data_IF_713386865575
#
_entry.id   IF_713386865575
#
_cell.length_a   1.000
_cell.length_b   1.000
_cell.length_c   1.000
_cell.angle_alpha   90.00
_cell.angle_beta   90.00
_cell.angle_gamma   90.00
#
_symmetry.space_group_name_H-M   'P 1'
#
loop_
_entity.id
_entity.type
_entity.pdbx_description
1 polymer ?
#
# COMPACT_ATOMS: atom_id res chain seq x y z
N UNK A 1 -12.65 5.29 -24.66
CA UNK A 1 -12.00 4.12 -23.86
C UNK A 1 -12.92 3.81 -22.62
N UNK A 2 -12.64 2.54 -22.61
CA UNK A 2 -13.21 2.15 -21.13
C UNK A 2 -12.32 1.38 -20.19
N UNK A 3 -12.07 2.03 -19.27
CA UNK A 3 -10.19 1.45 -18.51
C UNK A 3 -11.09 0.85 -17.37
N UNK A 4 -10.62 -0.81 -17.21
CA UNK A 4 -11.24 -1.90 -15.95
C UNK A 4 -9.64 -1.98 -15.33
N UNK A 5 -8.51 -1.54 -15.42
CA UNK A 5 -7.32 -2.30 -14.93
C UNK A 5 -7.13 -0.85 -13.69
N UNK A 6 -7.84 -0.62 -12.67
CA UNK A 6 -7.43 0.60 -11.57
C UNK A 6 -6.52 -0.67 -10.61
N UNK A 7 -6.76 -2.03 -10.80
CA UNK A 7 -6.01 -2.74 -9.55
C UNK A 7 -4.56 -2.40 -10.09
N UNK A 8 -3.97 -1.82 -11.45
CA UNK A 8 -2.47 -1.46 -11.53
C UNK A 8 -2.67 -0.40 -11.08
N UNK A 9 -3.11 0.95 -11.75
CA UNK A 9 -2.85 2.01 -11.31
C UNK A 9 -4.79 2.79 -11.83
N UNK A 10 -4.88 3.83 -10.90
CA UNK A 10 -5.92 4.55 -11.53
C UNK A 10 -5.41 5.84 -12.43
N UNK A 11 -6.18 5.44 -13.59
CA UNK A 11 -5.88 6.32 -14.93
C UNK A 11 -6.33 7.62 -14.77
N UNK A 12 -7.79 8.17 -14.78
CA UNK A 12 -7.76 8.97 -14.66
C UNK A 12 -7.75 9.67 -12.76
N UNK A 13 -6.91 10.53 -13.02
CA UNK A 13 -6.79 11.30 -12.04
C UNK A 13 -7.60 12.24 -11.52
N UNK A 14 -8.17 12.80 -10.34
CA UNK A 14 -8.57 13.91 -10.35
C UNK A 14 -8.04 15.43 -10.71
N UNK A 15 -8.94 16.04 -11.72
CA UNK A 15 -8.03 17.33 -11.48
C UNK A 15 -6.90 18.25 -10.60
N UNK A 16 -7.81 18.33 -9.63
CA UNK A 16 -6.90 19.06 -8.49
C UNK A 16 -5.20 18.22 -8.14
N UNK A 17 -5.24 16.86 -8.48
CA UNK A 17 -3.63 16.51 -8.60
C UNK A 17 -3.06 16.38 -9.53
N UNK A 18 -3.03 17.13 -11.07
CA UNK A 18 -2.58 17.56 -11.95
C UNK A 18 -1.90 19.18 -11.85
N UNK A 19 -3.04 19.63 -11.04
CA UNK A 19 -3.39 21.44 -11.03
C UNK A 19 -2.21 21.48 -10.23
N UNK A 20 -2.28 20.80 -8.58
CA UNK A 20 -1.24 20.29 -7.57
C UNK A 20 0.19 20.57 -7.96
N UNK A 21 0.37 19.43 -9.02
CA UNK A 21 1.67 18.67 -9.22
C UNK A 21 2.09 20.39 -10.07
N UNK A 22 1.56 20.67 -11.18
CA UNK A 22 1.82 21.93 -12.08
C UNK A 22 2.16 23.11 -11.06
N UNK A 23 1.57 23.52 -10.38
CA UNK A 23 1.35 24.42 -8.91
C UNK A 23 3.05 24.45 -8.13
N UNK A 24 2.80 22.93 -7.20
CA UNK A 24 4.61 22.75 -6.96
C UNK A 24 5.84 22.69 -8.28
N UNK A 25 6.13 22.27 -9.31
CA UNK A 25 6.71 22.84 -9.88
C UNK A 25 7.53 24.23 -10.63
N UNK A 26 6.68 25.10 -10.22
CA UNK A 26 6.32 26.81 -11.00
C UNK A 26 6.65 27.47 -9.45
N UNK A 27 6.59 26.96 -8.47
CA UNK A 27 6.41 27.82 -7.41
C UNK A 27 7.12 27.30 -5.86
N UNK A 28 7.62 26.07 -5.57
CA UNK A 28 8.46 25.49 -4.52
C UNK A 28 9.34 24.70 -5.18
N UNK A 29 10.41 24.76 -4.67
CA UNK A 29 12.28 24.23 -4.42
C UNK A 29 12.40 23.18 -3.39
N UNK A 30 13.13 23.28 -2.98
CA UNK A 30 13.75 21.89 -1.89
C UNK A 30 13.04 22.19 -0.56
N UNK A 31 12.55 21.06 0.22
CA UNK A 31 11.65 21.44 1.74
C UNK A 31 13.13 21.35 2.29
N UNK A 32 13.38 22.12 3.46
CA UNK A 32 14.36 21.50 4.26
C UNK A 32 16.03 22.82 4.30
N UNK A 33 15.53 23.11 2.67
CA UNK A 33 16.77 23.97 2.67
C UNK A 33 17.13 25.29 2.57
N UNK A 34 16.40 26.12 3.17
CA UNK A 34 15.85 27.70 3.25
C UNK A 34 15.21 28.32 3.75
N UNK A 35 15.41 29.13 4.60
CA UNK A 35 13.49 30.05 4.69
C UNK A 35 12.87 31.45 4.14
N UNK A 36 13.30 30.37 2.37
CA UNK A 36 12.90 31.50 1.42
C UNK A 36 11.53 30.89 1.07
N UNK A 37 10.86 31.77 0.45
CA UNK A 37 8.98 30.98 0.40
C UNK A 37 8.28 30.65 -0.13
N UNK A 38 9.28 29.80 -1.12
CA UNK A 38 9.30 28.40 -2.09
C UNK A 38 10.00 27.72 -1.16
N UNK A 39 11.00 27.20 -0.57
CA UNK A 39 11.44 26.04 0.54
C UNK A 39 10.27 25.95 1.27
N UNK A 40 10.22 27.27 2.02
CA UNK A 40 9.08 26.88 3.18
C UNK A 40 7.21 26.72 2.73
N UNK A 41 6.88 26.68 1.06
CA UNK A 41 5.82 26.37 0.24
C UNK A 41 5.62 24.39 0.78
N UNK A 42 7.36 24.05 0.08
CA UNK A 42 7.59 22.57 -0.22
C UNK A 42 7.56 21.83 1.42
N UNK A 43 7.76 22.35 1.99
CA UNK A 43 8.10 21.90 3.55
C UNK A 43 6.81 21.98 4.22
N UNK A 44 5.88 23.10 4.13
CA UNK A 44 4.36 23.02 4.16
C UNK A 44 3.26 22.03 3.36
N UNK A 45 4.16 22.08 2.71
CA UNK A 45 3.00 20.84 1.24
C UNK A 45 3.34 19.69 1.68
N UNK A 46 4.61 18.99 2.39
CA UNK A 46 4.99 17.96 2.48
C UNK A 46 4.41 17.45 3.60
N UNK A 47 4.57 18.70 5.02
CA UNK A 47 4.08 18.13 6.04
C UNK A 47 2.22 18.21 6.43
N UNK A 48 1.43 18.97 5.39
CA UNK A 48 0.25 18.58 5.22
C UNK A 48 -0.11 17.19 4.61
N UNK A 49 0.56 16.80 3.36
CA UNK A 49 0.32 15.55 2.96
C UNK A 49 0.53 14.56 3.95
N UNK A 50 1.26 14.98 4.95
CA UNK A 50 1.50 13.89 5.73
C UNK A 50 0.58 13.53 6.90
N UNK A 51 0.20 14.97 7.47
CA UNK A 51 -0.90 15.18 8.47
C UNK A 51 -2.49 14.55 7.41
N UNK A 52 -2.46 14.69 6.10
CA UNK A 52 -3.72 13.98 5.93
C UNK A 52 -3.72 12.52 5.54
N UNK A 53 -2.55 11.77 5.47
CA UNK A 53 -2.35 10.32 5.77
C UNK A 53 -1.84 10.00 6.95
N UNK A 54 -1.81 10.77 7.70
CA UNK A 54 -2.12 10.29 9.68
C UNK A 54 -3.53 10.42 9.69
N UNK A 55 -4.12 11.53 9.34
CA UNK A 55 -5.65 11.60 9.14
C UNK A 55 -6.49 10.51 9.06
N UNK A 56 -6.22 10.20 7.64
CA UNK A 56 -6.75 9.29 7.02
C UNK A 56 -6.83 7.50 7.48
N UNK A 57 -5.19 7.41 8.21
CA UNK A 57 -5.42 6.13 8.37
C UNK A 57 -5.00 5.81 10.08
N UNK A 58 -5.27 6.69 10.96
CA UNK A 58 -5.37 6.77 12.44
C UNK A 58 -4.02 6.61 12.77
N UNK A 59 -3.04 8.18 12.59
CA UNK A 59 -2.17 7.53 12.64
C UNK A 59 -1.70 8.23 14.03
N UNK A 60 -0.89 8.34 14.77
CA UNK A 60 -1.11 9.66 15.81
C UNK A 60 -0.58 10.91 15.63
N UNK A 61 1.24 10.61 15.16
CA UNK A 61 1.73 11.59 14.43
C UNK A 61 1.88 11.45 13.27
N UNK A 62 1.94 12.70 12.47
CA UNK A 62 2.33 13.07 10.92
C UNK A 62 3.85 12.43 10.69
N UNK A 63 4.88 12.62 11.89
CA UNK A 63 6.33 11.99 11.49
C UNK A 63 6.51 10.83 11.17
N UNK A 64 5.09 9.67 11.96
CA UNK A 64 5.15 8.34 11.41
C UNK A 64 4.59 8.03 9.97
N UNK A 65 3.91 9.26 9.53
CA UNK A 65 4.02 8.77 7.90
C UNK A 65 5.48 8.75 6.91
N UNK A 66 5.72 8.36 6.51
CA UNK A 66 7.21 8.34 5.43
C UNK A 66 6.69 8.13 4.14
N UNK A 67 7.47 8.94 3.22
CA UNK A 67 6.99 9.25 1.62
C UNK A 67 8.16 8.28 0.92
N UNK A 68 7.69 7.33 0.14
CA UNK A 68 8.49 6.26 -0.53
C UNK A 68 8.03 6.49 -1.89
N UNK A 69 8.69 6.08 -2.80
CA UNK A 69 8.30 5.72 -4.37
C UNK A 69 7.66 5.15 -4.93
N UNK A 70 7.65 3.70 -3.82
CA UNK A 70 6.10 3.21 -4.46
C UNK A 70 5.87 2.46 -3.07
N UNK A 71 4.88 1.52 -3.85
CA UNK A 71 4.86 0.39 -2.55
C UNK A 71 5.95 -0.06 -2.03
N UNK A 72 6.36 -1.15 -3.32
CA UNK A 72 7.73 -1.97 -3.19
C UNK A 72 9.17 -1.19 -2.29
N UNK A 73 9.26 -0.09 -2.61
CA UNK A 73 10.01 0.63 -1.39
C UNK A 73 9.51 0.65 -0.31
N UNK A 74 8.51 0.86 0.22
CA UNK A 74 8.02 1.13 1.53
C UNK A 74 8.17 -0.62 2.00
N UNK A 75 7.74 -1.44 1.70
CA UNK A 75 7.73 -2.68 1.89
C UNK A 75 9.18 -3.26 1.93
N UNK A 76 10.27 -3.02 1.09
CA UNK A 76 11.52 -3.26 1.34
C UNK A 76 12.01 -2.60 2.57
N UNK A 77 11.88 -1.31 2.90
CA UNK A 77 12.11 -0.79 4.38
C UNK A 77 11.46 -1.53 5.66
N UNK A 78 9.94 -2.24 5.44
CA UNK A 78 9.28 -2.59 6.17
C UNK A 78 10.16 -3.91 6.32
N UNK A 79 10.16 -4.57 5.70
CA UNK A 79 10.94 -6.23 5.44
C UNK A 79 12.19 -5.76 5.84
N UNK A 80 13.11 -4.99 5.81
CA UNK A 80 14.43 -4.78 6.31
C UNK A 80 14.70 -4.34 7.58
N UNK A 81 13.78 -4.32 8.21
CA UNK A 81 13.41 -3.51 9.93
C UNK A 81 13.39 -4.30 10.20
N UNK A 82 12.94 -5.54 10.25
CA UNK A 82 12.01 -6.52 10.87
C UNK A 82 13.14 -7.78 10.92
N UNK A 83 12.98 -8.09 9.55
CA UNK A 83 13.77 -9.27 9.00
C UNK A 83 14.95 -9.43 8.78
N UNK A 84 15.87 -10.14 10.10
CA UNK A 84 17.52 -10.54 9.37
C UNK A 84 17.25 -11.42 8.43
N UNK A 85 19.18 -11.30 8.02
CA UNK A 85 19.38 -12.79 6.97
C UNK A 85 18.96 -13.81 7.36
N UNK A 86 18.09 -14.78 6.68
CA UNK A 86 17.99 -16.21 6.92
C UNK A 86 16.72 -16.13 7.70
N UNK A 87 16.00 -14.81 8.09
CA UNK A 87 14.86 -14.30 9.37
C UNK A 87 13.97 -15.63 9.00
N UNK A 88 12.58 -15.53 10.13
CA UNK A 88 12.12 -16.50 9.67
C UNK A 88 10.40 -15.52 10.15
N UNK A 89 9.84 -15.94 8.81
CA UNK A 89 8.61 -15.26 8.87
C UNK A 89 7.53 -15.80 7.76
N UNK A 90 6.12 -15.87 8.32
CA UNK A 90 4.97 -16.08 7.96
C UNK A 90 4.28 -15.44 7.50
N UNK A 91 3.59 -15.66 5.78
CA UNK A 91 3.01 -14.78 4.99
C UNK A 91 1.44 -15.33 4.63
N UNK A 92 0.61 -15.32 3.79
CA UNK A 92 -0.72 -15.26 3.16
C UNK A 92 0.17 -16.11 1.90
N UNK A 93 -1.24 -17.26 1.53
CA UNK A 93 -0.93 -17.50 0.01
C UNK A 93 -1.06 -15.92 -1.11
N UNK A 94 -1.39 -15.03 -0.46
CA UNK A 94 -1.66 -14.12 -1.44
C UNK A 94 -0.95 -12.95 -1.89
N UNK A 95 0.32 -13.16 -1.33
CA UNK A 95 1.23 -11.74 -1.00
C UNK A 95 2.18 -11.47 -3.19
N UNK A 96 1.88 -9.98 -3.05
CA UNK A 96 2.57 -9.44 -4.03
C UNK A 96 4.15 -9.92 -4.15
N UNK A 97 4.91 -10.05 -5.41
CA UNK A 97 6.14 -9.98 -5.85
C UNK A 97 7.12 -8.71 -4.83
N UNK A 98 6.45 -8.16 -4.18
CA UNK A 98 6.80 -6.98 -3.66
C UNK A 98 7.25 -7.25 -2.66
N UNK A 99 6.59 -8.53 -1.88
CA UNK A 99 7.32 -9.06 -0.12
C UNK A 99 7.47 -10.22 -0.70
N UNK A 100 7.38 -11.62 -1.31
CA UNK A 100 7.79 -12.52 -1.62
C UNK A 100 9.24 -12.15 -2.22
N UNK A 101 9.84 -11.40 -3.01
CA UNK A 101 11.51 -10.90 -3.84
C UNK A 101 12.28 -10.67 -2.88
N UNK A 102 11.94 -9.46 -1.58
CA UNK A 102 12.65 -8.96 -1.05
C UNK A 102 12.81 -10.32 0.14
N UNK A 103 11.99 -10.67 0.54
CA UNK A 103 12.50 -12.02 1.75
C UNK A 103 12.68 -13.40 0.76
N UNK A 104 12.96 -13.51 -0.53
CA UNK A 104 14.20 -14.32 -0.58
C UNK A 104 15.01 -13.74 -0.45
N UNK A 105 15.42 -13.10 -1.24
CA UNK A 105 16.80 -11.96 -1.20
C UNK A 105 17.58 -11.63 0.11
N UNK A 106 16.87 -11.75 1.19
CA UNK A 106 17.37 -11.99 2.49
C UNK A 106 17.50 -13.87 2.95
N UNK A 107 17.70 -14.59 1.67
CA UNK A 107 17.24 -15.84 1.97
C UNK A 107 16.12 -16.44 3.50
N UNK A 108 15.50 -16.06 3.38
CA UNK A 108 14.17 -15.96 4.66
C UNK A 108 13.55 -16.86 4.82
N UNK A 109 13.28 -17.52 5.66
CA UNK A 109 12.62 -19.09 5.89
C UNK A 109 11.10 -18.78 5.77
N UNK A 110 10.41 -18.88 4.91
CA UNK A 110 9.37 -18.48 4.95
C UNK A 110 8.09 -19.85 4.88
N UNK A 111 7.20 -19.35 5.68
CA UNK A 111 5.80 -20.12 6.14
C UNK A 111 4.23 -19.64 5.98
N UNK A 112 3.89 -20.35 4.85
CA UNK A 112 2.73 -19.79 4.21
C UNK A 112 1.77 -20.17 4.28
N UNK A 113 0.88 -19.17 4.90
CA UNK A 113 -0.53 -19.65 5.41
C UNK A 113 -1.61 -19.60 4.17
N UNK A 114 -1.33 -20.77 3.97
CA UNK A 114 -2.65 -21.40 2.44
C UNK A 114 -3.64 -21.63 3.16
N UNK A 115 -4.85 -21.00 1.92
CA UNK A 115 -5.97 -21.53 2.32
C UNK A 115 -6.75 -21.57 0.86
N UNK A 116 -8.02 -22.21 0.64
CA UNK A 116 -8.50 -21.75 -0.51
C UNK A 116 -9.46 -20.61 -0.52
N UNK A 117 -9.41 -20.43 -1.57
CA UNK A 117 -9.61 -18.97 -2.43
C UNK A 117 -11.27 -18.69 -1.69
N UNK A 118 -11.26 -17.33 -0.60
CA UNK A 118 -12.26 -16.78 -0.37
C UNK A 118 -12.41 -17.53 1.10
N UNK A 119 -11.72 -18.34 1.05
CA UNK A 119 -12.28 -19.22 2.48
C UNK A 119 -11.29 -18.37 3.62
N UNK A 120 -12.38 -17.47 4.26
CA UNK A 120 -11.77 -16.63 5.58
C UNK A 120 -11.05 -17.44 7.00
N UNK A 121 -12.21 -18.00 6.57
CA UNK A 121 -12.21 -19.55 8.01
C UNK A 121 -10.83 -20.36 8.15
N UNK A 122 -11.08 -20.44 6.92
CA UNK A 122 -9.26 -21.53 6.41
C UNK A 122 -8.18 -20.58 6.58
N UNK A 123 -7.88 -19.42 6.10
CA UNK A 123 -6.80 -18.70 5.91
C UNK A 123 -6.73 -18.46 7.65
N UNK A 124 -7.44 -18.15 8.44
CA UNK A 124 -7.45 -18.01 9.84
C UNK A 124 -6.67 -18.71 10.41
N UNK A 125 -6.96 -20.32 10.46
CA UNK A 125 -6.58 -21.14 10.42
C UNK A 125 -5.20 -21.35 10.77
N UNK A 126 -4.93 -21.04 9.39
CA UNK A 126 -3.71 -21.68 8.69
C UNK A 126 -2.66 -20.45 9.55
N UNK A 127 -3.18 -19.07 9.69
CA UNK A 127 -2.14 -18.10 10.19
C UNK A 127 -1.85 -18.58 12.17
N UNK A 128 -3.01 -18.83 12.44
CA UNK A 128 -3.12 -19.78 13.65
C UNK A 128 -2.07 -20.88 13.84
N UNK A 129 -2.24 -21.60 12.85
CA UNK A 129 -0.87 -22.69 13.40
C UNK A 129 0.72 -22.47 12.44
N UNK A 130 0.80 -20.84 12.19
CA UNK A 130 1.72 -20.48 11.41
C UNK A 130 2.33 -19.48 12.32
N UNK A 131 1.89 -18.64 13.14
CA UNK A 131 2.20 -17.77 13.83
C UNK A 131 2.82 -18.28 14.94
N UNK A 132 4.04 -17.85 15.69
CA UNK A 132 4.82 -17.81 17.03
C UNK A 132 6.09 -17.46 17.31
N UNK A 133 5.82 -17.10 18.57
CA UNK A 133 7.29 -16.11 18.77
C UNK A 133 8.41 -16.22 18.55
N UNK A 134 8.46 -17.09 17.57
CA UNK A 134 9.58 -17.40 17.15
C UNK A 134 10.14 -16.91 15.49
N UNK A 135 9.04 -16.12 14.98
CA UNK A 135 9.34 -15.13 13.96
C UNK A 135 9.40 -13.49 14.35
N UNK A 136 10.28 -13.92 13.08
CA UNK A 136 10.72 -11.82 13.12
C UNK A 136 9.87 -11.69 13.55
N UNK A 137 8.87 -11.76 12.16
CA UNK A 137 7.76 -10.97 11.46
C UNK A 137 6.48 -11.66 11.01
N UNK A 138 5.22 -11.14 10.53
CA UNK A 138 4.31 -11.68 9.71
C UNK A 138 4.00 -10.43 8.32
N UNK A 139 4.29 -11.35 7.12
CA UNK A 139 3.90 -10.05 6.26
C UNK A 139 2.44 -10.46 5.92
N UNK A 140 1.52 -9.69 5.52
CA UNK A 140 0.07 -10.03 5.04
C UNK A 140 -0.57 -8.64 4.41
N UNK A 141 -1.03 -9.01 2.87
CA UNK A 141 -1.65 -8.55 2.09
C UNK A 141 -3.23 -7.96 2.30
N UNK A 142 -3.61 -6.93 2.45
CA UNK A 142 -4.97 -6.66 3.16
C UNK A 142 -5.74 -7.24 2.01
N UNK A 143 -5.43 -7.04 0.83
CA UNK A 143 -6.12 -7.24 -0.54
C UNK A 143 -5.27 -8.14 -1.25
N UNK A 144 -5.74 -9.24 -2.20
CA UNK A 144 -5.30 -10.02 -3.27
C UNK A 144 -5.37 -8.69 -4.58
N UNK A 145 -3.94 -8.37 -5.18
CA UNK A 145 -4.01 -7.72 -6.52
C UNK A 145 -4.99 -8.48 -7.58
N UNK A 146 -5.17 -9.93 -7.63
CA UNK A 146 -5.24 -10.84 -8.43
C UNK A 146 -6.91 -11.32 -8.00
N UNK A 147 -7.63 -11.71 -7.20
CA UNK A 147 -8.31 -11.98 -6.43
C UNK A 147 -9.60 -11.03 -6.05
N UNK A 148 -8.80 -9.63 -5.55
CA UNK A 148 -9.66 -9.23 -5.01
C UNK A 148 -10.07 -9.53 -3.48
N UNK A 149 -9.80 -10.54 -2.84
CA UNK A 149 -9.92 -11.06 -1.67
C UNK A 149 -9.36 -10.46 -0.61
N UNK A 150 -10.35 -9.94 0.08
CA UNK A 150 -10.33 -9.38 1.40
C UNK A 150 -9.71 -10.01 2.86
N UNK A 151 -8.32 -9.90 2.98
CA UNK A 151 -8.02 -11.29 3.93
C UNK A 151 -8.13 -10.26 5.80
N UNK A 152 -8.59 -11.58 6.47
CA UNK A 152 -9.33 -10.93 7.71
C UNK A 152 -7.51 -10.07 8.50
N UNK A 153 -7.66 -9.06 8.10
CA UNK A 153 -6.50 -8.32 8.83
C UNK A 153 -6.13 -8.13 10.65
N UNK A 154 -7.54 -7.51 10.65
CA UNK A 154 -7.50 -7.33 11.99
C UNK A 154 -7.79 -8.38 13.09
N UNK A 155 -8.35 -9.72 12.45
CA UNK A 155 -7.98 -11.10 13.43
C UNK A 155 -6.07 -11.45 13.36
N UNK A 156 -5.99 -11.34 11.85
CA UNK A 156 -4.70 -11.71 12.04
C UNK A 156 -3.47 -10.59 12.93
N UNK A 157 -3.99 -9.59 12.71
CA UNK A 157 -3.42 -8.52 13.82
C UNK A 157 -3.35 -8.83 15.21
N UNK A 158 -5.01 -8.91 15.61
CA UNK A 158 -4.67 -9.81 17.14
C UNK A 158 -3.94 -11.09 17.42
N UNK A 159 -3.62 -11.95 16.30
CA UNK A 159 -2.98 -13.11 16.64
C UNK A 159 -1.71 -12.61 16.99
N UNK A 160 -1.07 -11.87 16.15
CA UNK A 160 0.02 -11.12 16.32
C UNK A 160 0.64 -10.71 17.34
N UNK A 161 -0.39 -9.60 17.59
CA UNK A 161 -0.06 -8.93 19.12
C UNK A 161 0.10 -10.53 20.29
N UNK A 162 -1.15 -11.39 20.15
CA UNK A 162 -1.20 -12.35 20.92
C UNK A 162 0.02 -13.07 20.99
N UNK A 163 1.34 -13.39 20.57
CA UNK A 163 2.43 -14.30 20.15
C UNK A 163 3.28 -12.70 20.07
N UNK A 164 2.97 -11.26 20.15
CA UNK A 164 4.46 -10.67 20.42
C UNK A 164 5.32 -10.57 19.28
N UNK A 165 4.36 -11.07 17.98
CA UNK A 165 5.32 -11.00 16.81
C UNK A 165 4.75 -9.56 15.74
N UNK A 166 5.87 -9.16 15.16
CA UNK A 166 5.04 -7.68 14.56
C UNK A 166 4.74 -8.00 12.95
N UNK A 167 3.92 -6.91 12.89
CA UNK A 167 2.78 -7.27 11.26
C UNK A 167 3.36 -6.15 10.25
N UNK A 168 3.70 -6.71 9.38
CA UNK A 168 3.65 -5.95 8.12
C UNK A 168 2.51 -5.94 6.96
N UNK A 169 1.90 -4.94 7.29
CA UNK A 169 0.83 -4.88 6.27
C UNK A 169 0.78 -4.05 4.75
N UNK A 170 0.56 -5.18 3.62
CA UNK A 170 0.52 -4.56 2.20
C UNK A 170 -0.68 -4.29 1.67
N UNK A 171 -1.03 -2.89 1.99
CA UNK A 171 -1.93 -2.12 1.49
C UNK A 171 -2.15 -1.83 0.45
N UNK A 172 -1.33 -2.17 -0.52
CA UNK A 172 -1.78 -1.78 -1.64
C UNK A 172 -2.59 -1.76 -2.82
N UNK A 173 -3.70 -2.49 -2.53
CA UNK A 173 -5.12 -2.78 -3.08
C UNK A 173 -6.50 -2.34 -2.00
N UNK A 174 -5.74 -1.97 -0.47
CA UNK A 174 -7.01 -1.90 0.45
C UNK A 174 -6.55 0.02 0.92
N UNK A 175 -5.84 0.43 0.53
CA UNK A 175 -5.37 2.10 0.96
C UNK A 175 -6.55 3.08 0.30
N UNK A 176 -7.37 3.51 1.05
CA UNK A 176 -8.39 4.61 0.24
C UNK A 176 -9.39 3.89 -0.41
N UNK A 177 -9.59 2.51 -0.45
CA UNK A 177 -10.80 1.88 -0.38
C UNK A 177 -11.67 1.10 0.30
N UNK A 178 -10.41 0.41 1.08
CA UNK A 178 -11.23 0.21 2.74
C UNK A 178 -10.78 0.93 3.79
N UNK A 179 -11.38 0.51 4.74
CA UNK A 179 -10.61 1.13 6.29
C UNK A 179 -9.37 0.45 6.55
N UNK A 180 -8.80 1.33 7.27
CA UNK A 180 -7.42 1.03 7.55
C UNK A 180 -6.86 1.87 8.54
N UNK A 181 -6.64 1.46 9.71
CA UNK A 181 -5.91 2.58 11.03
C UNK A 181 -4.97 1.47 11.29
N UNK A 182 -3.73 2.25 11.92
CA UNK A 182 -2.63 1.87 12.46
C UNK A 182 -3.00 1.68 13.67
N UNK A 183 -3.30 2.07 14.51
CA UNK A 183 -3.83 1.81 16.15
C UNK A 183 -4.80 0.51 16.49
N UNK A 184 -5.66 0.58 15.56
CA UNK A 184 -6.51 -0.54 15.78
C UNK A 184 -5.62 -1.93 15.12
N UNK A 185 -5.05 -2.16 14.33
CA UNK A 185 -3.94 -2.92 13.86
C UNK A 185 -2.68 -3.20 14.56
N UNK A 186 -2.52 -1.96 15.40
CA UNK A 186 -1.22 -2.06 16.11
C UNK A 186 -0.23 -2.74 15.18
N UNK A 187 -0.37 -2.58 13.82
CA UNK A 187 0.89 -2.66 12.91
C UNK A 187 2.19 -2.05 13.22
N UNK A 188 3.52 -2.66 12.79
CA UNK A 188 4.53 -1.97 13.09
C UNK A 188 5.13 -1.72 11.62
N UNK A 189 4.28 -2.03 10.57
CA UNK A 189 4.26 -1.02 9.38
C UNK A 189 3.28 -1.64 8.38
N UNK A 190 2.56 -0.49 8.06
CA UNK A 190 1.52 -0.76 6.52
C UNK A 190 1.74 0.24 5.51
N UNK A 191 2.32 -0.51 4.39
CA UNK A 191 2.74 0.31 2.64
C UNK A 191 1.76 0.28 2.10
N UNK A 192 1.94 1.15 1.17
CA UNK A 192 1.14 1.68 0.07
C UNK A 192 1.26 2.47 -1.07
N UNK A 193 0.70 2.20 -2.27
CA UNK A 193 1.32 3.19 -3.22
C UNK A 193 0.54 4.64 -3.28
N UNK A 194 0.84 5.90 -3.82
CA UNK A 194 0.01 6.83 -4.22
C UNK A 194 -0.81 6.97 -5.08
N UNK A 195 -0.71 6.07 -6.63
CA UNK A 195 -1.08 5.69 -7.32
C UNK A 195 -2.29 5.05 -7.55
N UNK A 196 -2.65 4.43 -6.47
CA UNK A 196 -3.93 3.17 -6.28
C UNK A 196 -4.88 4.57 -6.24
N UNK A 197 -5.69 3.51 -5.16
CA UNK A 197 -6.98 3.96 -4.65
C UNK A 197 -6.94 5.56 -3.57
N UNK A 198 -5.44 5.81 -3.24
CA UNK A 198 -5.18 7.37 -2.76
C UNK A 198 -5.11 8.05 -4.02
N UNK A 199 -5.38 7.88 -5.18
CA UNK A 199 -5.59 9.75 -6.53
C UNK A 199 -4.19 9.67 -6.47
N UNK A 200 -3.59 9.91 -6.16
CA UNK A 200 -1.61 10.58 -6.26
C UNK A 200 -0.91 9.54 -7.53
N UNK A 201 -0.07 10.67 -8.05
CA UNK A 201 0.32 10.18 -9.51
C UNK A 201 1.18 8.78 -8.66
N UNK A 202 2.02 8.39 -9.77
CA UNK A 202 3.16 7.35 -10.17
C UNK A 202 4.22 7.92 -9.64
N UNK A 203 4.83 7.32 -8.52
CA UNK A 203 6.49 7.71 -8.00
C UNK A 203 6.34 8.01 -6.87
N UNK A 204 5.10 7.79 -6.05
CA UNK A 204 4.67 8.10 -5.00
C UNK A 204 4.54 6.89 -4.08
N UNK A 205 4.59 6.77 -2.91
CA UNK A 205 3.72 5.79 -1.98
C UNK A 205 4.38 6.28 -0.33
N UNK A 206 3.56 5.60 0.48
CA UNK A 206 3.65 6.11 1.87
C UNK A 206 4.05 4.70 2.65
N UNK A 207 5.12 4.38 3.67
CA UNK A 207 4.88 3.82 4.45
C UNK A 207 4.71 4.47 5.70
N UNK A 208 3.48 3.73 6.59
CA UNK A 208 3.19 4.18 8.05
C UNK A 208 4.22 3.28 8.65
N UNK A 209 4.62 3.86 9.79
CA UNK A 209 5.35 3.36 11.02
C UNK A 209 5.06 3.24 12.13
N UNK A 210 4.24 1.95 12.41
CA UNK A 210 3.86 1.74 14.32
C UNK A 210 5.65 1.80 14.63
N UNK A 211 6.60 1.19 14.38
CA UNK A 211 8.00 1.05 14.76
C UNK A 211 8.86 1.30 14.11
N UNK A 212 10.05 1.66 14.73
CA UNK A 212 11.29 2.85 13.97
C UNK A 212 11.68 1.30 12.90
N UNK A 213 11.94 2.40 11.59
CA UNK A 213 12.42 1.77 10.70
C UNK A 213 13.90 1.37 10.59
N UNK A 214 14.37 0.51 9.84
CA UNK A 214 16.23 0.69 9.53
C UNK A 214 16.33 1.51 8.70
N UNK A 215 17.30 2.26 8.21
CA UNK A 215 17.56 3.28 6.39
C UNK A 215 17.94 2.26 5.58
N UNK A 216 16.87 1.59 4.37
CA UNK A 216 17.09 0.47 3.79
C UNK A 216 18.73 1.53 2.92
N UNK A 217 18.31 2.95 2.99
CA UNK A 217 19.15 3.79 2.04
C UNK A 217 19.86 4.99 3.04
N UNK A 218 21.06 5.32 2.30
CA UNK A 218 21.93 6.31 3.80
C UNK A 218 22.41 7.72 2.48
N UNK A 219 21.78 8.64 2.96
CA UNK A 219 22.15 9.82 2.52
C UNK A 219 21.67 11.17 3.16
N UNK A 220 21.71 12.07 2.73
CA UNK A 220 21.29 13.65 3.12
C UNK A 220 19.67 13.31 3.43
N UNK A 221 19.14 13.59 4.16
CA UNK A 221 17.92 14.22 4.53
C UNK A 221 17.38 15.03 5.12
N UNK A 222 18.30 16.08 4.44
CA UNK A 222 17.98 17.46 4.91
C UNK A 222 18.57 18.39 6.82
N UNK A 223 18.53 16.88 7.46
CA UNK A 223 18.91 17.27 8.77
C UNK A 223 20.36 16.89 9.55
N UNK A 224 20.50 17.11 10.42
CA UNK A 224 22.17 16.65 10.77
C UNK A 224 23.39 16.63 10.00
N UNK A 225 23.26 17.92 9.15
CA UNK A 225 23.99 17.34 8.24
C UNK A 225 25.63 17.40 8.38
N UNK A 226 25.86 17.60 10.00
CA UNK A 226 27.02 17.80 10.25
C UNK A 226 27.91 16.23 10.78
N UNK A 227 26.44 15.24 11.07
CA UNK A 227 26.58 13.67 11.63
C UNK A 227 26.99 12.93 9.73
N UNK A 228 27.61 12.09 9.91
CA UNK A 228 28.13 10.92 9.28
C UNK A 228 27.05 10.18 8.92
N UNK A 229 26.35 9.82 10.54
CA UNK A 229 25.09 8.96 10.73
C UNK A 229 23.83 9.33 9.98
N UNK A 230 23.12 8.74 9.63
CA UNK A 230 21.35 8.44 9.16
C UNK A 230 20.84 9.18 10.84
N UNK A 231 20.29 10.70 10.31
CA UNK A 231 19.13 11.17 11.74
C UNK A 231 18.44 9.83 12.33
N UNK A 232 18.18 9.49 13.66
CA UNK A 232 17.87 8.76 14.73
C UNK A 232 15.71 9.21 14.80
N UNK A 233 15.79 10.06 13.57
CA UNK A 233 14.38 10.17 13.88
C UNK A 233 12.89 10.37 12.67
N UNK A 234 12.35 10.09 13.07
CA UNK A 234 11.15 9.48 11.87
C UNK A 234 10.80 11.32 11.49
N UNK A 235 10.58 11.76 10.08
CA UNK A 235 10.97 10.51 9.42
C UNK A 235 12.02 10.76 8.39
N UNK A 236 12.91 11.16 8.95
CA UNK A 236 14.28 11.35 8.27
C UNK A 236 15.16 10.43 8.21
N UNK A 237 15.18 9.06 9.53
CA UNK A 237 15.83 7.88 9.32
C UNK A 237 15.04 7.09 7.80
N UNK A 238 14.36 7.26 7.38
CA UNK A 238 14.04 6.75 6.38
C UNK A 238 13.49 7.05 5.05
N UNK A 239 14.07 8.47 4.67
CA UNK A 239 13.79 9.78 3.69
C UNK A 239 14.85 10.23 3.14
N UNK A 240 15.81 9.48 2.52
CA UNK A 240 17.43 9.65 2.12
C UNK A 240 17.18 10.30 0.65
N UNK A 241 17.90 11.85 0.46
CA UNK A 241 17.85 12.23 -0.50
C UNK A 241 16.74 13.55 -0.75
N UNK A 242 16.35 14.36 -1.67
CA UNK A 242 15.62 15.13 -2.23
C UNK A 242 14.19 14.78 -2.63
N UNK A 243 13.41 15.08 -1.74
CA UNK A 243 11.79 14.78 -1.85
C UNK A 243 11.63 14.95 -3.26
N UNK A 244 10.70 14.48 -3.55
CA UNK A 244 9.97 14.21 -5.00
C UNK A 244 8.41 15.58 -4.33
N UNK A 245 8.41 16.42 -4.34
CA UNK A 245 7.67 17.66 -4.08
C UNK A 245 6.42 17.94 -4.87
N UNK A 246 7.05 17.76 -6.18
CA UNK A 246 5.72 17.75 -6.83
C UNK A 246 4.95 16.36 -7.10
N UNK A 247 5.26 15.37 -6.59
CA UNK A 247 4.34 13.93 -6.46
C UNK A 247 3.83 14.23 -5.26
N UNK A 248 4.20 14.82 -4.06
CA UNK A 248 3.81 14.83 -3.05
C UNK A 248 2.30 15.83 -2.71
N UNK A 249 3.00 17.10 -3.63
CA UNK A 249 1.67 17.88 -4.30
C UNK A 249 0.34 17.46 -4.48
N UNK A 250 0.87 16.51 -5.16
CA UNK A 250 -0.63 15.55 -6.27
C UNK A 250 -0.50 14.42 -5.18
N UNK A 251 -0.26 13.57 -4.59
CA UNK A 251 -0.51 12.78 -3.23
C UNK A 251 -1.34 13.23 -2.34
N UNK A 252 -1.45 14.75 -1.85
CA UNK A 252 -1.81 15.70 -1.08
C UNK A 252 -3.48 15.48 -1.26
N UNK A 253 -3.26 16.09 -2.83
CA UNK A 253 -4.82 16.21 -3.28
C UNK A 253 -5.42 15.22 -3.30
N UNK A 254 -4.78 13.97 -4.22
CA UNK A 254 -5.39 12.67 -4.01
C UNK A 254 -6.28 12.26 -2.69
N UNK A 255 -5.35 12.24 -1.23
CA UNK A 255 -5.68 12.27 -0.06
C UNK A 255 -6.89 13.42 0.14
N UNK A 256 -6.97 14.92 0.07
CA UNK A 256 -8.03 15.30 0.03
C UNK A 256 -9.20 14.87 -0.60
N UNK A 257 -8.95 14.36 -1.89
CA UNK A 257 -10.23 13.98 -2.68
C UNK A 257 -10.37 12.55 -1.92
N UNK A 258 -9.92 11.76 -1.41
CA UNK A 258 -10.41 10.46 -0.70
C UNK A 258 -11.49 10.74 0.49
N UNK A 259 -10.63 11.58 1.51
CA UNK A 259 -11.30 12.10 2.33
C UNK A 259 -12.87 13.15 2.30
N UNK A 260 -12.45 13.61 1.32
CA UNK A 260 -13.78 14.44 0.51
C UNK A 260 -15.02 13.68 0.05
N UNK A 261 -14.48 12.32 -0.60
CA UNK A 261 -15.38 11.20 -1.06
C UNK A 261 -15.97 10.44 0.16
N UNK A 262 -15.16 10.48 0.88
CA UNK A 262 -15.45 8.87 1.72
C UNK A 262 -14.89 7.31 1.56
N UNK A 263 -14.19 6.79 2.31
CA UNK A 263 -13.67 5.55 2.07
C UNK A 263 -14.81 4.38 1.68
N UNK A 264 -15.89 4.45 2.27
CA UNK A 264 -16.98 4.08 2.52
C UNK A 264 -18.00 4.05 1.03
N UNK A 265 -18.00 5.23 0.53
CA UNK A 265 -18.60 5.57 -0.73
C UNK A 265 -18.05 4.98 -1.94
N UNK A 266 -16.73 5.00 -2.30
CA UNK A 266 -16.00 5.11 -2.78
C UNK A 266 -15.69 3.26 -3.19
N UNK A 267 -15.32 2.53 -1.90
CA UNK A 267 -15.43 1.04 -1.78
C UNK A 267 -17.38 0.76 -2.57
N UNK A 268 -18.33 0.99 -2.32
CA UNK A 268 -19.61 1.15 -2.62
C UNK A 268 -19.65 1.23 -4.27
N UNK A 269 -19.08 2.08 -4.58
CA UNK A 269 -19.18 2.36 -6.00
C UNK A 269 -18.48 1.25 -6.66
N UNK A 270 -17.16 1.10 -6.45
CA UNK A 270 -16.35 -0.37 -7.01
C UNK A 270 -17.11 -1.32 -6.82
N UNK A 271 -17.72 -1.89 -5.30
CA UNK A 271 -18.73 -3.25 -5.54
C UNK A 271 -19.08 -3.24 -6.24
N UNK A 272 -20.18 -1.78 -6.65
CA UNK A 272 -21.37 -2.36 -7.37
C UNK A 272 -20.89 -2.39 -8.92
N UNK A 273 -19.85 -1.87 -9.53
CA UNK A 273 -18.99 -1.75 -10.55
C UNK A 273 -19.00 -3.26 -10.90
N UNK A 274 -17.79 -4.04 -9.72
CA UNK A 274 -17.74 -5.04 -10.12
C UNK A 274 -18.71 -6.52 -9.78
N UNK A 275 -20.12 -6.24 -9.24
CA UNK A 275 -20.97 -7.23 -9.22
C UNK A 275 -21.84 -6.92 -10.53
N UNK A 276 -21.93 -5.78 -11.12
CA UNK A 276 -22.52 -5.22 -12.65
C UNK A 276 -21.92 -6.34 -13.48
N UNK A 277 -20.41 -6.37 -13.89
CA UNK A 277 -19.66 -7.28 -14.79
C UNK A 277 -19.77 -8.17 -14.63
N UNK A 278 -19.79 -8.80 -13.32
CA UNK A 278 -19.67 -10.64 -12.23
C UNK A 278 -21.32 -10.62 -13.03
N UNK A 279 -22.33 -10.13 -12.69
CA UNK A 279 -23.85 -10.73 -13.73
C UNK A 279 -24.07 -10.68 -14.77
N UNK A 280 -23.52 -10.07 -15.43
CA UNK A 280 -23.08 -10.01 -16.91
C UNK A 280 -22.12 -11.47 -17.95
N UNK A 281 -20.95 -11.44 -16.93
CA UNK A 281 -20.26 -12.94 -17.40
C UNK A 281 -21.18 -13.64 -17.28
N UNK A 282 -21.44 -14.19 -15.71
CA UNK A 282 -22.24 -15.28 -15.44
C UNK A 282 -23.67 -15.61 -16.74
N UNK A 283 -24.43 -14.53 -16.87
CA UNK A 283 -25.42 -14.33 -17.46
C UNK A 283 -24.93 -14.91 -19.44
N UNK A 284 -24.40 -14.35 -19.45
CA UNK A 284 -23.78 -13.60 -20.78
C UNK A 284 -22.79 -14.59 -21.85
N UNK A 285 -22.00 -15.49 -21.00
CA UNK A 285 -20.58 -15.68 -21.50
C UNK A 285 -20.44 -17.40 -20.68
N UNK A 286 -19.27 -17.64 -20.84
CA UNK A 286 -19.16 -19.29 -20.26
C UNK A 286 -18.05 -19.11 -19.16
N UNK A 287 -17.71 -17.77 -18.61
CA UNK A 287 -16.55 -17.23 -18.14
C UNK A 287 -17.00 -18.02 -16.89
N UNK A 288 -15.40 -18.66 -16.38
CA UNK A 288 -15.94 -18.99 -14.93
C UNK A 288 -14.89 -17.91 -14.23
N UNK A 289 -15.88 -17.34 -13.07
CA UNK A 289 -15.93 -16.06 -12.73
C UNK A 289 -15.17 -16.28 -11.03
N UNK A 290 -14.28 -16.09 -10.90
CA UNK A 290 -14.06 -16.08 -9.39
C UNK A 290 -14.54 -15.16 -8.40
N UNK A 291 -15.27 -14.88 -7.20
CA UNK A 291 -15.98 -14.59 -6.77
C UNK A 291 -16.20 -15.19 -5.19
N UNK A 292 -16.43 -14.07 -4.50
CA UNK A 292 -16.59 -14.96 -3.27
C UNK A 292 -17.35 -13.13 -2.14
N UNK A 293 -17.67 -13.68 -1.03
CA UNK A 293 -18.03 -12.52 -0.13
C UNK A 293 -17.29 -11.59 0.98
N UNK A 294 -16.30 -12.19 0.67
CA UNK A 294 -15.15 -11.32 1.18
C UNK A 294 -14.33 -10.48 -0.10
N UNK A 295 -14.92 -10.08 -0.74
CA UNK A 295 -13.85 -9.51 -2.17
C UNK A 295 -14.32 -7.69 -2.72
N UNK A 296 -13.51 -7.04 -2.63
CA UNK A 296 -12.92 -5.44 -3.32
C UNK A 296 -14.05 -5.84 -5.16
N UNK A 297 -13.45 -4.36 -5.34
CA UNK A 297 -13.72 -3.88 -6.73
C UNK A 297 -12.98 -4.92 -7.52
N UNK A 298 -11.78 -5.63 -7.60
CA UNK A 298 -11.11 -6.53 -8.26
C UNK A 298 -12.02 -7.87 -8.39
N UNK A 299 -11.89 -8.08 -9.47
CA UNK A 299 -12.80 -9.62 -10.27
C UNK A 299 -11.57 -9.85 -11.45
N UNK A 300 -11.66 -11.61 -11.44
CA UNK A 300 -10.96 -12.66 -12.12
C UNK A 300 -11.83 -13.24 -12.67
N UNK A 301 -11.57 -14.01 -14.18
CA UNK A 301 -12.18 -14.58 -14.88
C UNK A 301 -11.11 -15.32 -15.80
N UNK A 302 -11.77 -16.35 -16.06
CA UNK A 302 -11.11 -17.20 -17.27
C UNK A 302 -12.26 -17.35 -18.44
N UNK A 303 -12.00 -17.33 -19.46
CA UNK A 303 -12.69 -17.93 -20.46
C UNK A 303 -12.36 -19.47 -21.09
N UNK A 304 -13.22 -20.03 -21.41
CA UNK A 304 -12.93 -21.41 -21.40
C UNK A 304 -12.12 -21.82 -22.83
N UNK A 305 -11.03 -22.60 -22.61
CA UNK A 305 -10.37 -22.84 -24.32
C UNK A 305 -9.79 -21.41 -24.68
N UNK A 306 -9.57 -20.16 -23.70
CA UNK A 306 -8.84 -19.43 -24.28
C UNK A 306 -7.43 -19.09 -23.71
N UNK A 307 -6.64 -18.41 -24.02
CA UNK A 307 -5.38 -18.31 -23.48
C UNK A 307 -5.60 -17.02 -22.69
N UNK A 308 -5.17 -16.89 -21.18
CA UNK A 308 -5.44 -15.24 -20.65
C UNK A 308 -4.99 -14.15 -21.40
N UNK A 309 -3.58 -14.38 -21.87
CA UNK A 309 -2.73 -12.75 -22.38
C UNK A 309 -3.61 -12.67 -23.70
N UNK A 310 -3.90 -14.02 -24.75
CA UNK A 310 -4.41 -13.70 -25.94
C UNK A 310 -6.29 -12.67 -25.69
N UNK A 311 -6.40 -13.36 -24.35
CA UNK A 311 -7.89 -12.97 -24.17
C UNK A 311 -7.67 -11.08 -23.34
N UNK A 312 -6.40 -10.75 -22.85
CA UNK A 312 -6.12 -9.34 -22.56
C UNK A 312 -5.61 -8.63 -23.77
N UNK A 313 -5.21 -9.10 -24.69
CA UNK A 313 -4.70 -8.50 -25.70
C UNK A 313 -6.02 -7.74 -26.33
N UNK A 314 -7.25 -9.20 -27.12
CA UNK A 314 -8.14 -8.90 -27.87
C UNK A 314 -8.75 -7.67 -27.32
N UNK A 315 -9.43 -7.83 -25.85
CA UNK A 315 -10.20 -6.91 -24.74
C UNK A 315 -9.34 -5.41 -24.81
N UNK A 316 -7.69 -5.09 -25.27
CA UNK A 316 -7.18 -4.58 -24.88
C UNK A 316 -7.46 -3.37 -26.43
N UNK A 317 -7.74 -4.19 -27.81
CA UNK A 317 -8.10 -3.65 -28.97
C UNK A 317 -9.46 -3.23 -29.19
N UNK A 318 -10.63 -3.11 -28.19
CA UNK A 318 -11.84 -2.37 -28.14
C UNK A 318 -11.57 -1.34 -27.13
#
# INVERSE_FOLDING_TARGET
MIYLDSAATTFQKPLSVSYAMQRAMRTMSSPGRGGYAAARAAEETAFRCRSLAAELFGVPSPEQVVFTSNATHALNIAIRSLVPEGGRVAVSGYEHNAVTRPLHALGARIKVAASPLFDRAALLRAFENSISPELDAVVCTHVSNVFGFVLPIEEIAALCRAEGVPLIVDASQSAGILPLELDTLGAAFIAMPGHKGLYGPQGTGILICGEKPYPLMQGGSGSLSASPRMPDILPDIAEAGTHNVCGIAGLAAGLKFVRRHGIGKIERHELRLRKTLERWLRADTDAVVFSGTAQSGVLSFLLPGEDCEDTARRLAEQ
#
